data_IF_480092273388
#
_entry.id   IF_480092273388
#
_cell.length_a   1.000
_cell.length_b   1.000
_cell.length_c   1.000
_cell.angle_alpha   90.00
_cell.angle_beta   90.00
_cell.angle_gamma   90.00
#
_symmetry.space_group_name_H-M   'P 1'
#
loop_
_entity.id
_entity.type
_entity.pdbx_description
1 polymer ?
#
# COMPACT_ATOMS: atom_id res chain seq x y z
N UNK A 1 39.12 4.92 -45.18
CA UNK A 1 39.29 5.74 -43.27
C UNK A 1 38.19 5.08 -43.06
N UNK A 2 39.13 3.98 -42.13
CA UNK A 2 37.83 3.35 -40.69
C UNK A 2 37.66 4.66 -40.03
N UNK A 3 36.07 4.15 -39.25
CA UNK A 3 36.14 4.50 -37.92
C UNK A 3 35.17 6.11 -37.72
N UNK A 4 34.11 6.26 -38.05
CA UNK A 4 33.25 6.57 -36.84
C UNK A 4 31.93 6.09 -36.15
N UNK A 5 32.18 5.18 -35.13
CA UNK A 5 31.19 4.32 -34.59
C UNK A 5 30.25 4.83 -34.55
N UNK A 6 28.92 4.15 -34.62
CA UNK A 6 28.31 3.55 -33.96
C UNK A 6 26.93 3.91 -32.81
N UNK A 7 25.89 3.86 -33.22
CA UNK A 7 24.66 3.80 -32.96
C UNK A 7 24.52 4.36 -31.51
N UNK A 8 25.29 5.12 -31.04
CA UNK A 8 25.56 5.64 -29.53
C UNK A 8 24.06 6.07 -28.82
N UNK A 9 23.69 5.14 -28.43
CA UNK A 9 22.46 5.11 -27.55
C UNK A 9 22.64 6.51 -26.97
N UNK A 10 20.84 7.29 -26.62
CA UNK A 10 20.87 8.80 -26.61
C UNK A 10 21.24 8.84 -24.71
N UNK A 11 22.63 9.25 -25.14
CA UNK A 11 23.27 10.12 -23.25
C UNK A 11 21.90 11.17 -23.22
N UNK A 12 21.21 11.77 -23.91
CA UNK A 12 20.71 13.15 -23.77
C UNK A 12 19.54 12.90 -23.32
N UNK A 13 18.66 11.19 -23.35
CA UNK A 13 17.77 10.78 -22.78
C UNK A 13 17.74 10.57 -21.02
N UNK A 14 19.20 10.29 -20.59
CA UNK A 14 19.27 10.28 -19.24
C UNK A 14 18.97 11.26 -18.93
N UNK A 15 19.87 12.63 -19.13
CA UNK A 15 19.95 13.57 -18.58
C UNK A 15 18.70 14.33 -18.35
N UNK A 16 17.53 14.34 -19.63
CA UNK A 16 16.17 14.64 -19.01
C UNK A 16 15.31 13.72 -18.02
N UNK A 17 15.92 12.56 -18.06
CA UNK A 17 15.29 11.98 -16.67
C UNK A 17 15.62 12.14 -15.85
N UNK A 18 16.64 12.22 -15.69
CA UNK A 18 17.21 12.71 -14.47
C UNK A 18 17.33 13.92 -13.62
N UNK A 19 16.84 14.98 -14.62
CA UNK A 19 16.28 15.90 -14.35
C UNK A 19 14.62 16.04 -13.92
N UNK A 20 13.81 15.34 -14.48
CA UNK A 20 12.89 14.68 -14.20
C UNK A 20 12.12 13.90 -12.63
N UNK A 21 13.33 13.09 -12.60
CA UNK A 21 13.34 12.90 -11.49
C UNK A 21 13.87 13.73 -9.92
N UNK A 22 14.86 14.44 -10.14
CA UNK A 22 15.04 16.18 -9.58
C UNK A 22 14.25 16.39 -9.14
N UNK A 23 13.39 17.08 -10.07
CA UNK A 23 11.73 18.02 -9.97
C UNK A 23 10.94 17.27 -9.27
N UNK A 24 10.61 15.52 -9.49
CA UNK A 24 10.08 15.15 -9.01
C UNK A 24 9.87 15.12 -7.26
N UNK A 25 11.88 14.78 -7.09
CA UNK A 25 11.92 14.30 -5.79
C UNK A 25 11.45 15.92 -5.19
N UNK A 26 11.89 17.25 -5.70
CA UNK A 26 11.42 18.11 -4.83
C UNK A 26 9.94 18.56 -4.59
N UNK A 27 8.89 18.40 -5.71
CA UNK A 27 7.64 18.24 -5.45
C UNK A 27 7.43 17.32 -4.32
N UNK A 28 7.85 16.02 -4.22
CA UNK A 28 7.65 15.10 -2.61
C UNK A 28 8.07 15.71 -1.23
N UNK A 29 8.99 16.71 -1.49
CA UNK A 29 9.59 17.43 -0.29
C UNK A 29 8.90 18.40 -0.16
N UNK A 30 8.10 19.54 -1.06
CA UNK A 30 7.32 20.26 -1.17
C UNK A 30 5.70 19.70 -0.37
N UNK A 31 5.68 18.97 -0.89
CA UNK A 31 4.08 18.07 -0.28
C UNK A 31 5.11 17.99 1.60
N UNK A 32 5.51 17.60 2.00
CA UNK A 32 5.75 17.48 3.51
C UNK A 32 6.32 18.95 3.54
N UNK A 33 6.61 19.68 2.91
CA UNK A 33 7.09 21.26 3.59
C UNK A 33 5.58 21.90 3.85
N UNK A 34 4.62 21.87 3.38
CA UNK A 34 3.46 22.38 3.06
C UNK A 34 2.39 21.95 4.27
N UNK A 35 3.11 20.58 5.15
CA UNK A 35 2.23 19.74 6.02
C UNK A 35 0.30 19.40 5.92
N UNK A 36 0.02 19.49 4.60
CA UNK A 36 -1.13 19.08 4.13
C UNK A 36 -1.09 18.10 5.03
N UNK A 37 -2.42 18.13 6.01
CA UNK A 37 -2.96 17.06 6.91
C UNK A 37 -3.91 16.25 6.24
N UNK A 38 -4.28 14.94 6.79
CA UNK A 38 -5.15 14.22 6.51
C UNK A 38 -4.76 13.06 5.41
N UNK A 39 -5.98 13.25 4.62
CA UNK A 39 -5.75 11.93 3.10
C UNK A 39 -5.01 12.15 2.00
N UNK A 40 -5.31 13.81 1.61
CA UNK A 40 -4.54 14.57 1.46
C UNK A 40 -2.83 14.04 1.14
N UNK A 41 -2.18 14.50 2.38
CA UNK A 41 -1.06 13.81 2.43
C UNK A 41 -0.60 12.42 2.09
N UNK A 42 -1.34 11.31 2.26
CA UNK A 42 -1.25 9.93 1.77
C UNK A 42 -1.52 9.82 0.19
N UNK A 43 -2.45 10.11 -0.15
CA UNK A 43 -3.07 10.05 -1.68
C UNK A 43 -1.48 11.02 -2.73
N UNK A 44 -0.99 12.48 -1.72
CA UNK A 44 0.10 12.88 -2.32
C UNK A 44 1.16 11.81 -2.55
N UNK A 45 1.82 11.56 -1.16
CA UNK A 45 2.67 10.55 -1.12
C UNK A 45 2.73 9.68 -2.05
N UNK A 46 1.52 8.63 -1.76
CA UNK A 46 2.05 7.76 -2.54
C UNK A 46 2.04 7.49 -4.54
N UNK A 47 0.81 8.90 -4.80
CA UNK A 47 1.30 9.60 -5.77
C UNK A 47 2.73 9.96 -6.51
N UNK A 48 3.50 10.64 -5.55
CA UNK A 48 4.85 10.77 -6.10
C UNK A 48 5.77 9.84 -5.63
N UNK A 49 5.51 8.55 -5.20
CA UNK A 49 5.82 7.44 -4.81
C UNK A 49 5.87 6.50 -6.10
N UNK A 50 4.62 6.19 -6.64
CA UNK A 50 4.15 5.43 -7.81
C UNK A 50 4.91 6.21 -8.73
N UNK A 51 4.99 7.39 -9.06
CA UNK A 51 5.38 8.25 -10.16
C UNK A 51 6.80 8.11 -10.47
N UNK A 52 7.51 8.07 -9.49
CA UNK A 52 9.27 7.85 -9.48
C UNK A 52 9.29 6.90 -9.66
N UNK A 53 8.84 5.52 -8.80
CA UNK A 53 9.12 3.92 -8.94
C UNK A 53 8.83 3.85 -10.58
N UNK A 54 7.70 4.05 -11.05
CA UNK A 54 7.07 3.97 -12.42
C UNK A 54 8.29 4.47 -13.80
N UNK A 55 9.04 5.54 -13.29
CA UNK A 55 9.96 6.30 -14.05
C UNK A 55 11.40 5.85 -14.05
N UNK A 56 11.80 5.02 -12.84
CA UNK A 56 12.99 4.04 -12.71
C UNK A 56 13.26 2.75 -13.07
N UNK A 57 11.70 2.64 -13.42
CA UNK A 57 11.38 1.41 -14.06
C UNK A 57 11.69 1.28 -15.52
N UNK A 58 10.21 2.24 -16.34
CA UNK A 58 10.63 3.08 -17.48
C UNK A 58 11.56 2.66 -17.97
N UNK A 59 13.01 3.64 -17.26
CA UNK A 59 14.08 4.38 -17.83
C UNK A 59 15.16 3.53 -17.21
N UNK A 60 15.13 3.04 -16.16
CA UNK A 60 16.50 2.68 -15.78
C UNK A 60 16.61 1.01 -16.10
N UNK A 61 15.33 0.60 -15.54
CA UNK A 61 15.62 -0.56 -15.93
C UNK A 61 15.09 -1.24 -17.53
N UNK A 62 14.86 0.22 -18.44
CA UNK A 62 14.91 -0.36 -19.99
C UNK A 62 13.76 -0.73 -20.22
N UNK A 63 13.03 -1.27 -19.37
CA UNK A 63 12.03 -1.94 -19.89
C UNK A 63 10.87 -1.56 -21.20
N UNK A 64 11.01 -0.24 -21.75
CA UNK A 64 10.70 0.13 -22.85
C UNK A 64 11.82 -0.91 -24.20
N UNK A 65 12.77 -0.74 -23.97
CA UNK A 65 13.85 -1.62 -24.85
C UNK A 65 14.28 -2.98 -24.87
N UNK A 66 13.75 -3.33 -23.91
CA UNK A 66 14.00 -5.01 -23.37
C UNK A 66 13.37 -6.05 -23.82
N UNK A 67 13.05 -6.91 -23.80
CA UNK A 67 12.08 -8.33 -24.50
C UNK A 67 11.22 -8.10 -22.57
N UNK A 68 9.89 -8.03 -22.85
CA UNK A 68 9.03 -8.17 -22.32
C UNK A 68 9.05 -9.46 -20.82
N UNK A 69 10.00 -10.41 -21.37
CA UNK A 69 10.44 -11.21 -20.42
C UNK A 69 11.04 -10.93 -18.70
N UNK A 70 12.03 -9.97 -18.72
CA UNK A 70 12.66 -9.37 -18.24
C UNK A 70 11.49 -8.51 -16.95
N UNK A 71 10.79 -7.76 -17.69
CA UNK A 71 10.17 -7.21 -17.12
C UNK A 71 8.66 -7.85 -16.29
N UNK A 72 8.27 -8.76 -17.08
CA UNK A 72 7.54 -10.00 -16.22
C UNK A 72 8.37 -10.40 -15.02
N UNK A 73 9.98 -11.00 -15.21
CA UNK A 73 10.55 -11.48 -14.13
C UNK A 73 10.79 -10.93 -13.05
N UNK A 74 10.77 -9.47 -13.37
CA UNK A 74 11.23 -8.55 -12.14
C UNK A 74 9.83 -8.00 -11.40
N UNK A 75 8.78 -7.19 -12.45
CA UNK A 75 7.55 -6.90 -12.02
C UNK A 75 6.64 -8.16 -11.43
N UNK A 76 6.87 -8.75 -12.12
CA UNK A 76 5.52 -10.35 -11.79
C UNK A 76 5.37 -11.02 -11.01
N UNK A 77 6.59 -11.10 -9.82
CA UNK A 77 6.36 -12.18 -8.67
C UNK A 77 5.90 -10.70 -7.35
N UNK A 78 6.50 -9.18 -7.25
CA UNK A 78 5.34 -8.29 -6.54
C UNK A 78 3.73 -8.29 -7.36
N UNK A 79 3.87 -8.03 -8.30
CA UNK A 79 2.21 -8.20 -8.66
C UNK A 79 1.20 -9.25 -8.38
N UNK A 80 1.95 -10.73 -8.60
CA UNK A 80 1.03 -11.62 -7.99
C UNK A 80 0.86 -11.72 -6.35
N UNK A 81 2.06 -11.47 -5.97
CA UNK A 81 2.13 -11.24 -4.47
C UNK A 81 0.94 -10.02 -4.30
N UNK A 82 0.76 -8.64 -4.64
CA UNK A 82 -0.47 -8.29 -4.37
C UNK A 82 -1.67 -8.56 -4.38
N UNK A 83 -2.04 -8.81 -6.10
CA UNK A 83 -3.03 -9.62 -6.17
C UNK A 83 -3.44 -10.64 -5.01
N UNK A 84 -2.49 -11.89 -4.86
CA UNK A 84 -2.83 -13.20 -3.46
C UNK A 84 -3.22 -12.17 -2.43
N UNK A 85 -2.64 -11.05 -1.68
CA UNK A 85 -3.00 -9.89 -0.94
C UNK A 85 -4.35 -9.50 -0.51
N UNK A 86 -4.97 -9.30 -1.92
CA UNK A 86 -6.26 -8.59 -2.72
C UNK A 86 -7.23 -9.56 -1.96
N UNK A 87 -7.14 -10.49 -3.06
CA UNK A 87 -7.78 -12.00 -2.55
C UNK A 87 -8.09 -12.43 -1.39
N UNK A 88 -6.88 -12.34 -0.68
CA UNK A 88 -6.70 -13.24 0.85
C UNK A 88 -7.53 -11.90 1.44
N UNK A 89 -7.49 -10.86 1.36
CA UNK A 89 -8.34 -9.23 2.41
C UNK A 89 -9.50 -9.64 2.36
N UNK A 90 -9.87 -9.78 0.70
CA UNK A 90 -11.60 -9.94 0.19
C UNK A 90 -12.09 -11.33 1.04
N UNK A 91 -11.49 -12.51 0.83
CA UNK A 91 -12.09 -13.79 1.38
C UNK A 91 -12.12 -13.62 2.80
N UNK A 92 -11.17 -12.62 3.73
CA UNK A 92 -11.07 -12.40 5.04
C UNK A 92 -12.64 -11.72 5.73
N UNK A 93 -12.49 -10.68 4.92
CA UNK A 93 -13.94 -10.00 5.44
C UNK A 93 -15.02 -10.62 5.07
N UNK A 94 -15.05 -11.39 3.43
CA UNK A 94 -16.40 -12.48 3.58
C UNK A 94 -16.42 -13.45 5.22
N UNK A 95 -15.21 -13.81 4.92
CA UNK A 95 -15.28 -14.66 6.26
C UNK A 95 -15.60 -14.60 7.49
N UNK A 96 -15.36 -13.18 7.54
CA UNK A 96 -15.59 -12.55 9.35
C UNK A 96 -17.21 -12.43 9.10
N UNK A 97 -17.47 -11.97 7.82
CA UNK A 97 -19.15 -11.54 7.68
C UNK A 97 -20.41 -12.94 7.82
N UNK A 98 -19.54 -13.73 7.36
CA UNK A 98 -20.51 -15.26 7.77
C UNK A 98 -20.31 -15.43 9.24
N UNK A 99 -19.77 -15.56 9.75
CA UNK A 99 -19.45 -15.60 11.52
C UNK A 99 -20.38 -14.58 12.18
N UNK A 100 -20.86 -13.36 11.86
CA UNK A 100 -21.46 -13.06 12.25
C UNK A 100 -23.31 -12.94 12.01
N UNK A 101 -23.35 -13.44 10.55
CA UNK A 101 -24.38 -13.82 10.06
C UNK A 101 -25.06 -15.34 10.57
N UNK A 102 -24.12 -15.87 10.73
CA UNK A 102 -24.66 -17.17 11.41
C UNK A 102 -24.35 -18.23 12.04
N UNK A 103 -23.28 -17.64 12.80
CA UNK A 103 -22.48 -18.20 13.88
C UNK A 103 -22.70 -17.11 15.15
N UNK A 104 -23.31 -16.43 14.80
CA UNK A 104 -24.11 -15.70 16.15
C UNK A 104 -22.97 -15.01 16.53
N UNK A 105 -21.69 -14.36 16.21
CA UNK A 105 -20.47 -13.73 16.67
C UNK A 105 -20.82 -12.78 16.78
N UNK A 106 -21.02 -11.68 18.38
CA UNK A 106 -21.03 -10.41 18.11
C UNK A 106 -19.86 -9.22 17.83
N UNK A 107 -20.10 -8.37 16.59
CA UNK A 107 -19.16 -7.40 16.01
C UNK A 107 -18.49 -6.48 16.79
N UNK A 108 -19.07 -6.14 18.24
CA UNK A 108 -19.02 -5.65 18.88
C UNK A 108 -18.38 -6.45 20.26
N UNK A 109 -18.37 -7.49 20.52
CA UNK A 109 -17.88 -8.81 21.37
C UNK A 109 -16.19 -8.41 22.07
N UNK A 110 -16.78 -6.85 23.44
CA UNK A 110 -15.64 -7.56 23.83
C UNK A 110 -14.86 -8.45 24.49
N UNK A 111 -13.75 -8.22 25.25
CA UNK A 111 -12.89 -9.45 25.79
C UNK A 111 -13.26 -9.70 27.21
N UNK A 112 -14.05 -10.60 27.69
CA UNK A 112 -14.61 -10.62 28.48
C UNK A 112 -13.00 -10.66 29.73
N UNK A 113 -13.04 -9.27 30.34
CA UNK A 113 -11.88 -9.41 31.36
C UNK A 113 -12.45 -10.55 33.03
N UNK A 114 -11.34 -10.70 33.47
CA UNK A 114 -11.27 -11.50 34.59
C UNK A 114 -12.16 -11.42 35.82
N UNK A 115 -12.35 -10.03 35.68
CA UNK A 115 -13.74 -9.12 36.78
C UNK A 115 -15.35 -9.27 35.85
N UNK A 116 -15.68 -9.99 34.65
CA UNK A 116 -16.38 -10.11 34.04
C UNK A 116 -16.93 -11.48 34.43
N UNK A 117 -16.12 -12.53 34.34
CA UNK A 117 -15.75 -13.84 34.96
C UNK A 117 -16.57 -14.25 35.87
N UNK A 118 -15.85 -13.31 37.00
CA UNK A 118 -16.28 -13.43 38.32
C UNK A 118 -17.01 -12.40 38.67
N UNK A 119 -18.72 -13.16 38.36
CA UNK A 119 -19.55 -12.70 38.29
C UNK A 119 -20.32 -11.70 39.85
N UNK A 120 -20.32 -10.47 40.07
CA UNK A 120 -20.73 -9.79 41.38
C UNK A 120 -21.47 -10.97 42.06
N UNK A 121 -20.96 -11.54 43.24
CA UNK A 121 -21.53 -11.92 44.30
C UNK A 121 -21.61 -10.61 45.47
N UNK A 122 -22.64 -9.43 45.09
CA UNK A 122 -22.42 -8.25 45.77
C UNK A 122 -23.39 -7.35 45.62
N UNK A 123 -24.83 -7.89 45.14
CA UNK A 123 -25.84 -6.39 45.47
C UNK A 123 -26.97 -6.64 45.09
N UNK A 124 -27.86 -7.69 45.85
CA UNK A 124 -29.48 -7.48 46.72
C UNK A 124 -29.37 -6.12 47.66
N UNK A 125 -29.04 -5.51 47.01
CA UNK A 125 -29.94 -3.94 47.65
C UNK A 125 -31.88 -4.33 47.80
N UNK A 126 -32.37 -4.40 49.00
CA UNK A 126 -33.35 -4.80 49.03
C UNK A 126 -34.53 -3.75 48.23
N UNK A 127 -35.78 -4.37 47.80
CA UNK A 127 -37.03 -4.11 47.54
C UNK A 127 -37.65 -5.37 47.07
N UNK A 128 -38.35 -5.86 48.72
CA UNK A 128 -39.56 -6.27 49.19
C UNK A 128 -39.98 -5.58 50.45
N UNK A 129 -41.41 -5.75 50.60
CA UNK A 129 -42.23 -5.22 51.83
C UNK A 129 -42.62 -3.85 52.64
N UNK A 130 -43.39 -3.67 52.65
CA UNK A 130 -44.46 -2.38 53.33
C UNK A 130 -43.66 -1.39 54.21
#
# INVERSE_FOLDING_TARGET
MASAEGQQHPLGIYYKIWILLFVLSGFSYAVDYYNVQGAMRWTLVITFMFLKAGFIVAIFMHAVWERMALVLTILGPPTVLLLFIGLMSIEGIYTEELRFAYMGHDRDAVALTPADLHGEEGGHGGEEEH
#
